data_IF_609083033442
#
_entry.id   IF_609083033442
#
_cell.length_a   1.000
_cell.length_b   1.000
_cell.length_c   1.000
_cell.angle_alpha   90.00
_cell.angle_beta   90.00
_cell.angle_gamma   90.00
#
_symmetry.space_group_name_H-M   'P 1'
#
loop_
_entity.id
_entity.type
_entity.pdbx_description
1 polymer ?
#
# COMPACT_ATOMS: atom_id res chain seq x y z
N UNK A 1 14.91 26.12 -17.06
CA UNK A 1 15.67 25.41 -16.02
C UNK A 1 14.38 24.85 -15.55
N UNK A 2 13.95 23.33 -15.90
CA UNK A 2 13.48 22.82 -14.82
C UNK A 2 13.95 21.98 -13.88
N UNK A 3 13.75 22.53 -12.79
CA UNK A 3 14.69 21.62 -11.61
C UNK A 3 14.26 20.48 -11.61
N UNK A 4 15.45 19.52 -12.02
CA UNK A 4 14.96 17.72 -12.05
C UNK A 4 15.19 17.46 -10.51
N UNK A 5 13.94 17.64 -10.35
CA UNK A 5 14.10 17.43 -8.35
C UNK A 5 14.77 15.96 -8.48
N UNK A 6 15.55 15.87 -8.07
CA UNK A 6 16.69 14.87 -7.77
C UNK A 6 15.85 13.38 -7.23
N UNK A 7 15.09 12.97 -7.83
CA UNK A 7 14.46 11.72 -7.47
C UNK A 7 15.31 10.49 -7.22
N UNK A 8 15.97 10.79 -5.67
CA UNK A 8 16.59 10.32 -5.01
C UNK A 8 16.09 8.56 -4.72
N UNK A 9 16.91 7.26 -4.97
CA UNK A 9 15.67 6.31 -5.33
C UNK A 9 15.53 5.59 -3.52
N UNK A 10 15.96 6.84 -3.16
CA UNK A 10 15.85 6.43 -1.26
C UNK A 10 14.62 7.85 -0.58
N UNK A 11 14.40 8.22 -1.30
CA UNK A 11 13.12 9.17 -1.14
C UNK A 11 11.86 8.26 -0.81
N UNK A 12 10.95 8.33 0.49
CA UNK A 12 9.71 7.39 0.76
C UNK A 12 8.95 7.91 -0.49
N UNK A 13 8.62 9.59 -0.57
CA UNK A 13 7.44 9.72 -1.55
C UNK A 13 7.84 9.18 -3.23
N UNK A 14 9.20 9.27 -3.68
CA UNK A 14 9.69 8.55 -4.72
C UNK A 14 8.80 6.71 -4.90
N UNK A 15 8.89 6.57 -3.70
CA UNK A 15 9.16 4.90 -3.29
C UNK A 15 7.63 4.53 -3.51
N UNK A 16 6.89 5.71 -3.09
CA UNK A 16 5.08 5.13 -2.69
C UNK A 16 4.79 5.80 -4.16
N UNK A 17 5.42 6.55 -5.12
CA UNK A 17 4.71 7.16 -6.36
C UNK A 17 4.58 6.04 -6.99
N UNK A 18 5.95 5.01 -7.42
CA UNK A 18 6.49 4.23 -8.16
C UNK A 18 5.50 2.94 -7.88
N UNK A 19 5.02 2.87 -6.60
CA UNK A 19 4.39 1.72 -5.92
C UNK A 19 2.83 1.90 -6.33
N UNK A 20 2.61 2.78 -6.68
CA UNK A 20 1.23 3.55 -7.18
C UNK A 20 1.44 3.19 -8.81
N UNK A 21 2.56 3.21 -9.22
CA UNK A 21 2.44 3.35 -10.73
C UNK A 21 2.36 1.49 -11.11
N UNK A 22 3.00 1.12 -10.24
CA UNK A 22 3.12 -0.41 -10.12
C UNK A 22 1.82 -1.08 -9.62
N UNK A 23 0.92 -0.58 -9.46
CA UNK A 23 -0.47 -0.85 -8.66
C UNK A 23 -1.46 -0.39 -9.99
N UNK A 24 -1.45 0.13 -10.59
CA UNK A 24 -2.51 1.18 -11.98
C UNK A 24 -1.80 -0.42 -12.80
N UNK A 25 -0.68 -1.06 -12.87
CA UNK A 25 -0.26 -1.66 -13.92
C UNK A 25 -0.70 -3.04 -13.26
N UNK A 26 -1.48 -3.31 -12.02
CA UNK A 26 -1.66 -4.86 -11.75
C UNK A 26 -0.22 -5.29 -11.37
N UNK A 27 1.23 -4.37 -11.46
CA UNK A 27 1.99 -5.13 -10.62
C UNK A 27 2.19 -5.47 -9.31
N UNK A 28 1.42 -6.05 -8.83
CA UNK A 28 1.25 -6.09 -7.24
C UNK A 28 2.67 -6.67 -6.66
N UNK A 29 3.49 -7.49 -7.22
CA UNK A 29 4.62 -7.76 -6.32
C UNK A 29 5.93 -7.02 -6.71
N UNK A 30 5.66 -6.21 -8.04
CA UNK A 30 6.95 -5.16 -7.33
C UNK A 30 6.17 -3.78 -6.73
N UNK A 31 5.22 -3.86 -7.19
CA UNK A 31 4.09 -2.50 -6.15
C UNK A 31 4.55 -3.19 -4.35
N UNK A 32 4.76 -4.32 -3.63
CA UNK A 32 4.52 -4.46 -2.56
C UNK A 32 6.08 -4.11 -2.05
N UNK A 33 7.28 -4.56 -3.16
CA UNK A 33 8.37 -4.44 -2.96
C UNK A 33 8.81 -2.95 -2.48
N UNK A 34 8.32 -1.99 -3.65
CA UNK A 34 8.63 -0.14 -3.50
C UNK A 34 7.48 -0.22 -1.98
N UNK A 35 6.51 -0.20 -2.08
CA UNK A 35 5.77 0.56 -0.70
C UNK A 35 6.38 -0.29 0.22
N UNK A 36 7.03 -1.52 0.73
CA UNK A 36 7.89 -2.16 1.96
C UNK A 36 9.36 -0.89 1.76
N UNK A 37 9.76 -0.52 0.81
CA UNK A 37 11.04 0.39 0.86
C UNK A 37 9.90 1.84 1.03
N UNK A 38 8.92 2.02 1.07
CA UNK A 38 8.57 3.37 1.70
C UNK A 38 8.21 3.16 2.56
N UNK A 39 7.72 2.39 3.29
CA UNK A 39 6.97 2.42 5.05
C UNK A 39 8.51 2.43 5.40
N UNK A 40 9.54 1.80 5.43
CA UNK A 40 11.08 2.04 6.08
C UNK A 40 11.75 2.58 6.08
N UNK A 41 11.26 3.78 5.13
CA UNK A 41 11.89 5.49 5.00
C UNK A 41 10.89 6.53 5.23
N UNK A 42 10.00 6.21 5.65
CA UNK A 42 8.79 6.43 6.60
C UNK A 42 7.65 5.87 6.63
N UNK A 43 8.20 5.51 8.56
CA UNK A 43 7.10 4.61 8.91
C UNK A 43 5.47 5.13 9.20
N UNK A 44 5.38 6.66 9.21
CA UNK A 44 4.69 7.68 9.40
C UNK A 44 3.51 8.31 8.02
N UNK A 45 3.89 7.54 6.88
CA UNK A 45 3.25 7.48 6.04
C UNK A 45 2.32 6.83 5.83
N UNK A 46 0.50 7.19 6.54
CA UNK A 46 -0.27 6.05 6.37
C UNK A 46 -0.39 6.61 4.39
N UNK A 47 -0.65 6.66 3.44
CA UNK A 47 -0.33 6.48 1.88
C UNK A 47 0.07 5.49 1.50
N UNK A 48 1.34 5.17 2.26
CA UNK A 48 2.59 3.88 2.17
C UNK A 48 2.12 2.82 2.37
N UNK A 49 1.43 2.67 3.47
CA UNK A 49 0.73 1.46 4.39
C UNK A 49 -0.65 0.65 3.80
N UNK A 50 -1.30 2.10 3.27
CA UNK A 50 -1.87 1.60 2.51
C UNK A 50 -1.91 1.27 1.09
N UNK A 51 -0.64 1.57 0.24
CA UNK A 51 0.06 1.04 -1.33
C UNK A 51 0.44 -0.16 -0.49
N UNK A 52 0.58 -0.57 0.71
CA UNK A 52 1.13 -2.15 0.61
C UNK A 52 0.37 -2.76 0.95
N UNK A 53 -1.16 -2.48 1.38
CA UNK A 53 -1.66 -3.35 1.84
C UNK A 53 -2.92 -3.54 0.70
N UNK A 54 -3.00 -2.40 -0.57
CA UNK A 54 -3.76 -2.59 -1.41
C UNK A 54 -2.61 -3.73 -2.30
N UNK A 55 -1.24 -3.63 -2.54
CA UNK A 55 -0.33 -4.43 -3.18
C UNK A 55 -1.08 -5.92 -3.22
N UNK A 56 -0.51 -6.49 -1.61
CA UNK A 56 -0.68 -7.78 -0.97
C UNK A 56 -2.42 -8.23 -1.53
N UNK A 57 -2.95 -7.53 -1.31
CA UNK A 57 -4.68 -7.86 -0.83
C UNK A 57 -4.85 -8.28 -2.54
N UNK A 58 -4.11 -7.30 -3.76
CA UNK A 58 -3.91 -7.75 -4.79
C UNK A 58 -3.58 -8.76 -5.68
N UNK A 59 -2.22 -9.82 -4.60
CA UNK A 59 -1.98 -10.69 -5.16
C UNK A 59 -2.40 -11.77 -3.99
N UNK A 60 -3.61 -11.63 -3.36
CA UNK A 60 -4.36 -12.52 -2.82
C UNK A 60 -3.93 -12.63 -0.87
N UNK A 61 -2.92 -11.94 -0.33
CA UNK A 61 -1.83 -11.82 0.60
C UNK A 61 -3.08 -11.16 1.69
N UNK A 62 -4.24 -11.53 1.71
CA UNK A 62 -5.16 -11.00 2.86
C UNK A 62 -4.89 -10.80 3.86
N UNK A 63 -4.49 -11.20 4.35
CA UNK A 63 -4.22 -11.19 5.97
C UNK A 63 -3.16 -10.18 6.32
N UNK A 64 -2.22 -10.35 5.34
CA UNK A 64 -1.06 -9.52 5.82
C UNK A 64 -1.47 -8.07 5.29
N UNK A 65 -2.54 -7.79 4.15
CA UNK A 65 -3.09 -6.43 3.62
C UNK A 65 -4.06 -6.02 4.88
N UNK A 66 -4.60 -6.83 5.28
CA UNK A 66 -5.12 -6.33 6.44
C UNK A 66 -4.36 -5.46 7.40
N UNK A 67 -2.95 -6.29 8.12
CA UNK A 67 -2.48 -5.68 8.94
C UNK A 67 -2.22 -4.47 8.46
N UNK A 68 -1.70 -4.16 7.37
CA UNK A 68 -0.88 -2.73 6.84
C UNK A 68 -2.24 -2.41 6.96
N UNK A 69 -2.88 -2.45 6.32
CA UNK A 69 -4.27 -1.29 5.84
C UNK A 69 -4.70 -1.10 7.33
N UNK A 70 -4.82 -1.28 8.43
CA UNK A 70 -5.20 -1.58 10.21
C UNK A 70 -4.01 -0.38 10.56
N UNK A 71 -2.83 -0.88 10.26
CA UNK A 71 -1.56 0.30 10.26
C UNK A 71 -2.02 1.81 9.79
N UNK A 72 -2.33 2.14 8.60
CA UNK A 72 -2.43 3.50 7.74
C UNK A 72 -3.42 4.11 8.65
N UNK A 73 -5.14 3.15 9.09
CA UNK A 73 -5.76 3.78 9.69
C UNK A 73 -4.99 4.20 11.24
N UNK A 74 -4.41 3.42 12.04
CA UNK A 74 -3.91 3.93 13.03
C UNK A 74 -2.97 5.23 12.75
N UNK A 75 -2.53 5.11 12.02
CA UNK A 75 -1.46 6.92 11.62
C UNK A 75 -2.50 7.68 11.12
N UNK A 76 -3.64 7.98 10.34
CA UNK A 76 -4.63 8.34 10.06
C UNK A 76 -6.30 7.59 10.22
N UNK A 77 -6.98 7.57 10.96
CA UNK A 77 -8.05 7.31 11.26
C UNK A 77 -9.54 7.35 10.19
N UNK A 78 -9.24 8.62 9.37
CA UNK A 78 -9.96 9.20 8.87
C UNK A 78 -10.08 8.74 7.36
N UNK A 79 -8.48 7.90 7.05
CA UNK A 79 -8.17 7.95 5.58
C UNK A 79 -9.36 6.75 4.41
N UNK A 80 -9.68 7.41 3.85
CA UNK A 80 -11.16 6.94 3.52
C UNK A 80 -10.77 5.49 2.34
N UNK A 81 -9.55 5.78 1.78
CA UNK A 81 -9.26 5.24 0.65
C UNK A 81 -8.52 3.55 2.05
N UNK A 82 -8.30 3.39 3.03
CA UNK A 82 -7.99 2.48 4.23
C UNK A 82 -9.07 1.59 4.15
N UNK A 83 -10.24 2.38 4.86
CA UNK A 83 -11.49 2.06 4.89
C UNK A 83 -12.35 1.05 3.89
N UNK A 84 -12.22 1.65 2.79
CA UNK A 84 -12.61 1.18 1.65
C UNK A 84 -11.96 -0.33 1.22
N UNK A 85 -10.24 -0.07 0.98
CA UNK A 85 -9.81 -1.21 0.90
C UNK A 85 -9.31 -2.63 2.07
N UNK A 86 -9.59 -2.12 3.41
CA UNK A 86 -10.19 -2.70 3.88
C UNK A 86 -11.21 -3.38 4.15
N UNK A 87 -12.28 -3.05 3.69
CA UNK A 87 -13.78 -3.18 3.68
C UNK A 87 -13.70 -4.62 3.05
N UNK A 88 -13.06 -4.45 1.69
CA UNK A 88 -12.90 -4.98 0.21
C UNK A 88 -12.28 -6.59 0.82
N UNK A 89 -10.97 -6.20 1.81
CA UNK A 89 -10.25 -7.58 2.36
C UNK A 89 -10.95 -8.34 3.20
N UNK A 90 -11.81 -8.11 4.21
CA UNK A 90 -13.21 -8.71 4.69
C UNK A 90 -13.56 -9.20 3.72
N UNK A 91 -14.86 -9.16 2.94
CA UNK A 91 -15.56 -9.69 1.98
C UNK A 91 -14.71 -10.63 1.39
N UNK A 92 -13.28 -10.54 0.60
CA UNK A 92 -12.66 -11.23 0.37
C UNK A 92 -12.15 -13.03 1.80
N UNK A 93 -11.77 -12.54 2.72
CA UNK A 93 -11.65 -13.51 3.80
C UNK A 93 -12.89 -14.08 3.96
N UNK A 94 -14.08 -13.45 4.19
CA UNK A 94 -15.49 -14.43 3.97
C UNK A 94 -15.80 -15.08 3.16
N UNK A 95 -15.09 -14.79 2.14
CA UNK A 95 -15.54 -15.68 1.41
C UNK A 95 -14.89 -17.14 0.74
N UNK A 96 -13.44 -16.70 1.59
CA UNK A 96 -13.00 -17.77 1.53
C UNK A 96 -12.95 -19.08 2.69
N UNK A 97 -13.68 -18.67 3.90
CA UNK A 97 -13.80 -19.17 4.86
C UNK A 97 -14.88 -20.25 4.89
N UNK A 98 -15.59 -19.48 3.64
CA UNK A 98 -17.09 -20.03 3.96
C UNK A 98 -16.92 -21.43 2.27
N UNK A 99 -15.94 -21.74 1.87
CA UNK A 99 -15.51 -22.25 1.08
C UNK A 99 -14.87 -23.60 1.09
#
# INVERSE_FOLDING_TARGET
MKSAIHLEPENALFQTGLGRMYLRLSRYVEATKVFRKSTRLDSTSAPAWNGLGQALAGSGEYAEAETHLQHALRLNPAYPEAHYNLSSVFLRQGKIEEG
#
